data_IF_745495636832
#
_entry.id   IF_745495636832
#
_cell.length_a   1.000
_cell.length_b   1.000
_cell.length_c   1.000
_cell.angle_alpha   90.00
_cell.angle_beta   90.00
_cell.angle_gamma   90.00
#
_symmetry.space_group_name_H-M   'P 1'
#
loop_
_entity.id
_entity.type
_entity.pdbx_description
1 polymer ?
#
# COMPACT_ATOMS: atom_id res chain seq x y z
N UNK A 1 24.79 -26.04 23.45
CA UNK A 1 24.96 -24.75 22.38
C UNK A 1 24.15 -23.52 23.31
N UNK A 2 24.61 -22.63 23.79
CA UNK A 2 24.01 -21.54 24.31
C UNK A 2 22.70 -20.37 23.65
N UNK A 3 21.80 -20.95 23.09
CA UNK A 3 21.05 -20.26 22.01
C UNK A 3 21.07 -18.59 22.94
N UNK A 4 21.35 -17.72 21.70
CA UNK A 4 21.48 -16.31 22.04
C UNK A 4 19.76 -16.17 22.31
N UNK A 5 19.72 -15.23 23.47
CA UNK A 5 18.05 -15.05 23.71
C UNK A 5 17.88 -13.86 22.35
N UNK A 6 16.94 -14.33 21.48
CA UNK A 6 16.44 -13.20 20.57
C UNK A 6 16.07 -12.22 21.23
N UNK A 7 16.72 -11.07 20.56
CA UNK A 7 16.54 -9.79 20.92
C UNK A 7 15.05 -9.24 21.16
N UNK A 8 14.58 -8.83 22.61
CA UNK A 8 13.10 -8.78 22.83
C UNK A 8 13.24 -7.45 22.04
N UNK A 9 12.46 -6.82 21.61
CA UNK A 9 11.49 -5.41 21.16
C UNK A 9 11.55 -4.59 22.46
N UNK A 10 12.06 -3.49 22.25
CA UNK A 10 11.76 -2.14 23.74
C UNK A 10 10.43 -1.99 23.31
N UNK A 11 9.44 -2.38 24.82
CA UNK A 11 7.92 -1.96 25.01
C UNK A 11 7.92 -0.77 24.70
N UNK A 12 6.54 -0.19 24.25
CA UNK A 12 6.15 0.88 23.31
C UNK A 12 4.82 1.28 24.69
N UNK A 13 4.67 3.01 24.74
CA UNK A 13 3.67 2.69 25.45
C UNK A 13 2.25 3.94 24.80
N UNK A 14 1.58 4.06 25.36
CA UNK A 14 0.32 5.05 24.79
C UNK A 14 0.88 5.88 24.24
N UNK A 15 1.84 6.81 24.61
CA UNK A 15 2.04 8.36 24.01
C UNK A 15 2.83 7.79 22.87
N UNK A 16 3.19 6.79 22.32
CA UNK A 16 4.01 6.44 20.93
C UNK A 16 3.04 6.17 20.20
N UNK A 17 2.07 5.17 20.59
CA UNK A 17 0.59 4.73 20.00
C UNK A 17 -0.04 5.83 19.67
N UNK A 18 0.05 6.55 20.82
CA UNK A 18 -1.17 8.21 20.29
C UNK A 18 0.07 8.95 18.66
N UNK A 19 0.84 9.20 19.13
CA UNK A 19 1.48 9.63 18.41
C UNK A 19 1.68 9.02 16.81
N UNK A 20 1.79 8.01 16.52
CA UNK A 20 0.87 7.25 15.50
C UNK A 20 0.06 7.12 15.03
N UNK A 21 -0.73 6.63 15.76
CA UNK A 21 -2.57 7.21 14.98
C UNK A 21 -2.75 8.84 15.10
N UNK A 22 -2.24 9.93 15.42
CA UNK A 22 -2.24 11.31 15.24
C UNK A 22 -2.00 11.12 13.38
N UNK A 23 -0.18 10.79 13.55
CA UNK A 23 -0.10 10.65 12.16
C UNK A 23 -0.80 9.85 10.74
N UNK A 24 -1.06 9.11 11.33
CA UNK A 24 -2.42 8.01 10.17
C UNK A 24 -3.33 8.80 9.85
N UNK A 25 -4.20 9.33 11.43
CA UNK A 25 -5.48 9.93 10.71
C UNK A 25 -5.31 11.33 10.11
N UNK A 26 -3.57 12.10 10.44
CA UNK A 26 -3.42 13.93 9.64
C UNK A 26 -3.55 13.29 8.27
N UNK A 27 -2.42 12.16 8.35
CA UNK A 27 -2.07 11.46 6.69
C UNK A 27 -3.85 11.09 5.69
N UNK A 28 -4.47 10.30 5.80
CA UNK A 28 -5.49 9.95 5.64
C UNK A 28 -6.48 11.51 5.33
N UNK A 29 -6.27 12.42 6.53
CA UNK A 29 -7.16 13.74 5.66
C UNK A 29 -6.54 14.59 4.66
N UNK A 30 -5.21 14.47 4.74
CA UNK A 30 -4.10 15.06 3.69
C UNK A 30 -4.37 14.32 2.29
N UNK A 31 -4.30 13.11 2.62
CA UNK A 31 -4.66 12.40 1.37
C UNK A 31 -6.42 12.59 0.11
N UNK A 32 -7.41 12.37 1.37
CA UNK A 32 -8.66 12.71 1.03
C UNK A 32 -8.86 14.26 0.49
N UNK A 33 -7.90 14.98 1.05
CA UNK A 33 -8.06 16.69 0.42
C UNK A 33 -7.50 16.63 -1.23
N UNK A 34 -6.25 16.41 -0.94
CA UNK A 34 -5.72 15.99 -2.38
C UNK A 34 -6.27 15.42 -3.39
N UNK A 35 -7.00 14.41 -2.91
CA UNK A 35 -7.69 14.04 -4.08
C UNK A 35 -8.50 14.54 -4.43
N UNK A 36 -9.37 15.27 -3.70
CA UNK A 36 -10.87 16.31 -4.04
C UNK A 36 -10.57 17.10 -4.71
N UNK A 37 -9.40 17.80 -4.24
CA UNK A 37 -8.44 19.15 -5.08
C UNK A 37 -8.34 19.02 -6.14
N UNK A 38 -7.86 17.36 -6.43
CA UNK A 38 -7.41 17.26 -7.78
C UNK A 38 -8.92 16.77 -9.17
N UNK A 39 -9.77 16.59 -8.64
CA UNK A 39 -11.13 16.08 -9.26
C UNK A 39 -12.27 17.06 -7.97
N UNK A 40 -12.34 18.07 -8.54
CA UNK A 40 -13.53 18.96 -7.99
C UNK A 40 -14.34 19.20 -8.22
N UNK A 41 -14.83 18.13 -9.42
CA UNK A 41 -15.83 17.97 -10.08
C UNK A 41 -16.80 16.46 -9.59
N UNK A 42 -16.29 16.18 -8.99
CA UNK A 42 -16.59 14.70 -8.60
C UNK A 42 -17.52 14.19 -7.00
N UNK A 43 -18.07 13.60 -6.47
CA UNK A 43 -18.76 13.64 -5.08
C UNK A 43 -17.44 12.73 -4.51
N UNK A 44 -17.61 13.50 -3.26
CA UNK A 44 -16.64 12.95 -2.34
C UNK A 44 -17.52 12.31 -1.34
N UNK A 45 -17.45 10.88 -1.54
CA UNK A 45 -18.27 10.24 -0.70
C UNK A 45 -17.35 9.91 1.14
N UNK A 46 -17.77 10.25 2.13
CA UNK A 46 -16.96 9.63 3.28
C UNK A 46 -17.93 9.09 4.38
N UNK A 47 -16.92 7.91 4.82
CA UNK A 47 -17.56 7.11 5.45
C UNK A 47 -17.19 6.66 6.76
N UNK A 48 -17.86 7.34 7.99
CA UNK A 48 -16.65 6.99 9.44
C UNK A 48 -17.95 6.00 10.10
N UNK A 49 -16.93 4.53 10.87
CA UNK A 49 -17.73 3.62 11.30
C UNK A 49 -17.06 3.34 12.31
N UNK A 50 -17.71 2.94 13.38
CA UNK A 50 -17.42 2.37 14.64
C UNK A 50 -17.72 0.98 14.55
N UNK A 51 -16.73 0.11 15.54
CA UNK A 51 -17.55 -1.27 15.89
C UNK A 51 -18.58 -1.53 17.11
N UNK A 52 -19.46 -1.99 16.84
CA UNK A 52 -20.49 -2.08 18.04
C UNK A 52 -19.83 -2.57 19.60
N UNK A 53 -20.63 -2.11 20.31
CA UNK A 53 -20.28 -2.84 21.92
C UNK A 53 -20.63 -4.55 21.40
N UNK A 54 -19.49 -5.10 22.06
CA UNK A 54 -19.28 -6.42 22.22
C UNK A 54 -19.21 -7.64 20.89
N UNK A 55 -18.68 -6.99 19.60
CA UNK A 55 -18.16 -7.30 18.81
C UNK A 55 -16.75 -8.32 18.87
N UNK A 56 -16.45 -9.07 17.97
CA UNK A 56 -15.00 -9.83 18.21
C UNK A 56 -13.78 -8.53 18.32
N UNK A 57 -13.70 -7.51 17.07
CA UNK A 57 -12.95 -6.36 17.20
C UNK A 57 -13.81 -5.21 17.85
N UNK A 58 -13.01 -4.41 18.58
CA UNK A 58 -13.09 -3.02 18.56
C UNK A 58 -12.52 -2.16 18.00
N UNK A 59 -12.73 -1.30 17.62
CA UNK A 59 -12.23 0.51 17.06
C UNK A 59 -13.07 1.37 16.40
N UNK A 60 -12.41 1.99 15.45
CA UNK A 60 -13.29 2.40 14.35
C UNK A 60 -12.16 2.66 13.45
N UNK A 61 -12.81 3.53 12.40
CA UNK A 61 -12.34 3.97 11.06
C UNK A 61 -13.08 5.12 10.00
N UNK A 62 -12.24 5.04 9.19
CA UNK A 62 -12.80 6.42 8.46
C UNK A 62 -12.64 6.39 6.76
N UNK A 63 -13.59 6.53 5.81
CA UNK A 63 -13.14 6.05 4.72
C UNK A 63 -13.43 7.34 3.61
N UNK A 64 -12.48 7.93 2.68
CA UNK A 64 -12.94 8.79 1.92
C UNK A 64 -12.90 7.83 0.66
N UNK A 65 -13.72 8.17 -0.30
CA UNK A 65 -14.03 7.36 -1.83
C UNK A 65 -14.33 8.16 -2.65
N UNK A 66 -13.78 8.31 -3.99
CA UNK A 66 -14.15 8.79 -5.27
C UNK A 66 -14.49 8.10 -6.10
N UNK A 67 -15.63 8.04 -6.76
CA UNK A 67 -15.86 7.26 -7.80
C UNK A 67 -16.39 7.79 -9.16
N UNK A 68 -16.21 7.35 -10.28
CA UNK A 68 -16.83 7.98 -11.42
C UNK A 68 -16.53 9.20 -12.33
N UNK A 69 -15.11 9.76 -11.51
CA UNK A 69 -14.77 11.14 -11.63
C UNK A 69 -14.17 11.14 -12.84
N UNK A 70 -13.79 12.74 -13.54
CA UNK A 70 -13.06 13.37 -14.92
C UNK A 70 -11.81 12.87 -14.58
N UNK A 71 -10.96 13.04 -13.52
CA UNK A 71 -9.76 12.32 -12.92
C UNK A 71 -9.64 10.84 -12.49
N UNK A 72 -10.58 10.43 -11.63
CA UNK A 72 -10.56 9.12 -11.34
C UNK A 72 -11.53 8.37 -11.35
N UNK A 73 -11.49 7.03 -11.60
CA UNK A 73 -12.46 5.99 -11.88
C UNK A 73 -12.74 5.27 -10.48
N UNK A 74 -11.35 5.49 -9.31
CA UNK A 74 -12.07 5.26 -8.32
C UNK A 74 -10.67 5.98 -7.69
N UNK A 75 -10.17 6.38 -6.56
CA UNK A 75 -9.63 6.96 -5.10
C UNK A 75 -10.48 6.64 -4.17
N UNK A 76 -9.57 5.52 -2.99
CA UNK A 76 -9.70 5.78 -2.16
C UNK A 76 -8.42 5.42 -0.79
N UNK A 77 -8.93 6.62 0.13
CA UNK A 77 -8.23 6.55 1.36
C UNK A 77 -8.76 6.05 2.73
N UNK A 78 -8.50 4.73 3.26
CA UNK A 78 -8.80 4.76 4.32
C UNK A 78 -8.14 4.58 5.49
N UNK A 79 -8.53 4.78 6.84
CA UNK A 79 -8.33 4.95 7.86
C UNK A 79 -8.32 4.00 8.95
N UNK A 80 -8.13 3.29 9.84
CA UNK A 80 -8.83 1.90 10.55
C UNK A 80 -7.20 2.08 11.70
N UNK A 81 -8.49 1.62 12.93
CA UNK A 81 -7.67 1.47 14.02
C UNK A 81 -8.55 0.61 15.03
N UNK A 82 -7.94 -0.94 15.12
CA UNK A 82 -8.95 -1.57 15.69
C UNK A 82 -7.93 -2.81 16.58
N UNK A 83 -8.59 -3.37 17.42
CA UNK A 83 -8.03 -3.92 18.54
C UNK A 83 -9.19 -4.84 18.61
N UNK A 84 -8.36 -6.50 19.49
CA UNK A 84 -9.23 -7.34 20.00
C UNK A 84 -8.44 -8.27 20.60
N UNK A 85 -9.19 -8.68 21.70
CA UNK A 85 -8.93 -9.89 22.52
C UNK A 85 -7.92 -11.11 22.51
N UNK A 86 -8.32 -11.46 21.26
CA UNK A 86 -7.46 -12.56 20.41
C UNK A 86 -6.72 -12.21 18.96
N UNK A 87 -5.34 -12.00 18.96
CA UNK A 87 -5.28 -12.40 17.48
C UNK A 87 -5.71 -13.59 16.78
N UNK A 88 -6.26 -13.61 15.45
CA UNK A 88 -6.34 -14.66 15.12
C UNK A 88 -5.64 -15.62 14.35
N UNK A 89 -5.71 -16.83 14.56
CA UNK A 89 -4.44 -18.10 13.98
C UNK A 89 -4.00 -16.99 12.14
N UNK A 90 -4.85 -16.89 11.40
CA UNK A 90 -4.85 -16.51 9.88
C UNK A 90 -3.69 -15.35 9.86
N UNK A 91 -3.86 -14.48 11.10
CA UNK A 91 -2.95 -13.11 11.35
C UNK A 91 -1.37 -13.66 11.89
N UNK A 92 -1.37 -14.32 12.97
CA UNK A 92 -0.03 -14.73 13.23
C UNK A 92 0.51 -15.65 12.59
N UNK A 93 0.64 -15.84 11.05
CA UNK A 93 1.24 -17.04 10.16
C UNK A 93 2.95 -16.92 10.48
N UNK A 94 3.49 -15.67 10.65
CA UNK A 94 4.84 -15.29 11.05
C UNK A 94 5.16 -15.15 12.42
N UNK A 95 4.00 -14.98 13.34
CA UNK A 95 4.24 -14.76 14.47
C UNK A 95 3.17 -15.26 15.29
N UNK A 96 3.76 -16.91 15.14
CA UNK A 96 2.80 -17.84 15.72
C UNK A 96 2.94 -18.02 17.09
N UNK A 97 3.91 -17.10 17.76
CA UNK A 97 4.32 -17.32 19.45
C UNK A 97 3.13 -15.84 20.01
N UNK A 98 2.51 -14.95 18.93
CA UNK A 98 1.46 -13.99 19.11
C UNK A 98 -0.35 -14.64 19.10
N UNK A 99 -0.12 -15.50 18.62
CA UNK A 99 -1.31 -16.37 18.07
C UNK A 99 -2.60 -16.44 19.63
N UNK A 100 -3.24 -15.94 20.05
CA UNK A 100 -4.55 -15.68 20.76
C UNK A 100 -4.07 -14.45 21.28
N UNK A 101 -3.11 -14.09 21.48
CA UNK A 101 -2.73 -12.83 22.37
C UNK A 101 -3.53 -11.40 22.04
N UNK A 102 -4.29 -10.33 23.06
CA UNK A 102 -4.45 -9.28 22.75
C UNK A 102 -3.83 -7.89 21.78
N UNK A 103 -4.22 -7.53 20.46
CA UNK A 103 -3.54 -6.92 19.37
C UNK A 103 -4.39 -5.81 19.20
N UNK A 104 -3.53 -4.83 18.57
CA UNK A 104 -4.08 -3.70 18.09
C UNK A 104 -3.53 -3.30 16.75
N UNK A 105 -3.99 -2.94 15.78
CA UNK A 105 -3.76 -2.71 14.32
C UNK A 105 -4.18 -1.38 13.94
N UNK A 106 -3.23 -0.08 13.55
CA UNK A 106 -4.00 1.27 12.86
C UNK A 106 -2.67 1.14 11.71
N UNK A 107 -3.78 1.99 10.92
CA UNK A 107 -2.86 2.43 9.87
C UNK A 107 -3.79 3.57 9.03
N UNK A 108 -3.27 3.85 7.54
CA UNK A 108 -3.91 4.28 6.47
C UNK A 108 -3.29 4.04 5.70
N UNK A 109 -4.20 3.50 4.67
CA UNK A 109 -3.96 2.83 3.41
C UNK A 109 -5.05 3.51 1.78
N UNK A 110 -4.26 3.53 1.19
CA UNK A 110 -4.83 4.36 -0.21
C UNK A 110 -4.37 3.71 -1.66
N UNK A 111 -5.70 3.62 -2.60
CA UNK A 111 -5.69 3.06 -3.46
C UNK A 111 -6.38 4.22 -4.71
N UNK A 112 -5.63 4.38 -6.00
CA UNK A 112 -6.02 5.19 -6.64
C UNK A 112 -6.26 4.82 -8.32
N UNK A 113 -6.99 4.30 -8.60
CA UNK A 113 -7.57 3.89 -10.11
C UNK A 113 -7.68 5.22 -11.26
N UNK A 114 -6.95 5.84 -11.71
CA UNK A 114 -6.79 6.42 -12.85
C UNK A 114 -7.51 6.58 -13.74
N UNK A 115 -8.30 7.79 -14.33
CA UNK A 115 -9.63 7.39 -15.64
C UNK A 115 -8.74 7.28 -16.89
N UNK A 116 -7.42 7.96 -16.72
CA UNK A 116 -7.06 8.17 -17.92
C UNK A 116 -5.57 7.24 -18.13
N UNK A 117 -5.51 6.53 -19.19
CA UNK A 117 -4.91 4.79 -19.01
C UNK A 117 -3.32 5.48 -18.94
N UNK A 118 -2.72 6.94 -18.94
CA UNK A 118 -1.50 7.41 -19.40
C UNK A 118 -0.95 7.67 -17.52
N UNK A 119 -2.30 8.05 -16.82
CA UNK A 119 -1.57 7.84 -15.51
C UNK A 119 -1.69 6.57 -14.67
N UNK A 120 -0.65 6.30 -14.15
CA UNK A 120 -0.54 4.99 -13.02
C UNK A 120 -1.74 4.64 -12.00
N UNK A 121 -1.85 3.34 -11.80
CA UNK A 121 -2.79 2.89 -10.79
C UNK A 121 -1.25 3.21 -9.56
N UNK A 122 -2.01 3.84 -8.51
CA UNK A 122 -1.08 3.66 -7.19
C UNK A 122 -1.59 2.92 -5.84
N UNK A 123 -0.73 2.24 -4.81
CA UNK A 123 -0.90 1.89 -3.85
C UNK A 123 -0.19 2.15 -2.98
N UNK A 124 -0.46 2.71 -1.27
CA UNK A 124 0.16 2.55 -0.53
C UNK A 124 -0.75 2.56 0.44
N UNK A 125 0.16 1.99 1.91
CA UNK A 125 -0.24 1.52 3.11
C UNK A 125 0.99 1.99 3.97
N UNK A 126 0.37 2.75 5.25
CA UNK A 126 1.17 2.81 6.26
C UNK A 126 0.49 2.61 7.31
N UNK A 127 1.13 1.24 8.05
CA UNK A 127 0.70 0.79 9.43
C UNK A 127 1.20 0.31 10.86
N UNK A 128 0.84 0.22 12.04
CA UNK A 128 1.76 -0.05 12.88
C UNK A 128 0.84 -1.24 14.10
N UNK A 129 1.21 -2.39 13.95
CA UNK A 129 0.41 -3.40 15.20
C UNK A 129 1.52 -3.08 16.35
N UNK A 130 0.91 -3.31 17.24
CA UNK A 130 1.03 -4.15 18.71
C UNK A 130 0.70 -5.15 19.22
N UNK A 131 1.04 -5.97 20.13
CA UNK A 131 0.64 -6.88 20.72
C UNK A 131 0.64 -6.93 22.21
N UNK A 132 0.37 -7.86 23.26
CA UNK A 132 0.44 -7.51 24.54
C UNK A 132 0.93 -6.20 25.30
N UNK A 133 0.04 -5.05 25.01
CA UNK A 133 -0.45 -3.53 25.72
C UNK A 133 1.19 -3.46 25.05
N UNK A 134 1.65 -3.45 23.84
CA UNK A 134 2.98 -2.96 23.38
C UNK A 134 4.44 -3.20 23.68
N UNK A 135 4.19 -4.80 24.48
CA UNK A 135 5.59 -5.44 24.71
C UNK A 135 6.48 -6.03 23.41
N UNK A 136 5.15 -5.68 22.32
CA UNK A 136 5.40 -6.30 21.19
C UNK A 136 5.07 -5.37 19.64
N UNK A 137 5.49 -4.75 18.81
CA UNK A 137 5.44 -3.94 17.95
C UNK A 137 6.02 -3.69 17.03
N UNK A 138 5.54 -3.67 15.68
CA UNK A 138 6.23 -3.42 14.36
C UNK A 138 5.27 -2.53 13.46
N UNK A 139 5.93 -1.51 12.66
CA UNK A 139 5.91 -0.66 11.71
C UNK A 139 5.62 -1.82 10.48
N UNK A 140 4.62 -1.41 9.53
CA UNK A 140 4.69 -1.92 8.00
C UNK A 140 4.47 -0.69 6.78
N UNK A 141 4.44 -0.65 6.00
CA UNK A 141 4.22 -0.10 5.30
C UNK A 141 5.21 0.16 3.67
N UNK A 142 4.35 0.90 2.76
CA UNK A 142 5.09 1.05 1.35
C UNK A 142 4.47 1.61 0.66
N UNK A 143 4.67 1.73 -0.50
CA UNK A 143 3.84 2.26 -1.73
C UNK A 143 4.67 1.80 -2.74
N UNK A 144 3.68 1.32 -4.01
CA UNK A 144 4.07 0.77 -5.14
C UNK A 144 3.33 1.45 -6.69
N UNK A 145 3.70 1.66 -7.75
CA UNK A 145 3.23 2.36 -9.17
C UNK A 145 3.16 1.41 -9.97
N UNK A 146 1.99 1.15 -10.70
CA UNK A 146 0.85 -0.07 -11.45
C UNK A 146 1.00 0.83 -13.09
N UNK A 147 1.65 1.33 -13.54
CA UNK A 147 1.43 1.91 -14.84
C UNK A 147 1.01 0.85 -16.02
N UNK A 148 0.40 1.58 -16.94
CA UNK A 148 -0.45 0.70 -18.00
C UNK A 148 0.32 1.07 -19.36
N UNK A 149 0.96 2.34 -19.53
CA UNK A 149 2.06 2.91 -20.40
C UNK A 149 2.56 3.44 -19.65
N UNK A 150 3.86 2.79 -19.53
CA UNK A 150 4.79 3.36 -18.40
C UNK A 150 6.02 4.13 -19.34
N UNK A 151 6.64 5.41 -18.54
CA UNK A 151 7.49 6.10 -19.05
C UNK A 151 8.70 6.30 -18.34
N UNK A 152 9.92 6.22 -18.60
CA UNK A 152 10.98 5.88 -17.85
C UNK A 152 11.26 6.80 -17.23
N UNK A 153 10.87 8.43 -17.18
CA UNK A 153 10.72 9.00 -16.60
C UNK A 153 9.86 9.27 -14.76
N UNK A 154 9.24 8.72 -15.00
CA UNK A 154 7.94 8.48 -14.10
C UNK A 154 8.26 7.22 -13.14
N UNK A 155 9.17 6.26 -13.84
CA UNK A 155 9.43 5.09 -13.15
C UNK A 155 11.16 5.87 -12.23
N UNK A 156 12.03 6.70 -13.06
CA UNK A 156 13.40 7.11 -12.31
C UNK A 156 13.00 8.08 -11.46
N UNK A 157 11.62 9.07 -11.64
CA UNK A 157 11.57 10.10 -10.75
C UNK A 157 10.52 9.33 -8.66
N UNK A 158 9.78 8.10 -9.31
CA UNK A 158 9.22 7.05 -8.13
C UNK A 158 9.94 6.97 -7.62
N UNK A 159 11.54 6.07 -8.42
CA UNK A 159 12.28 5.39 -8.02
C UNK A 159 13.35 5.99 -6.87
N UNK A 160 13.53 7.30 -7.46
CA UNK A 160 14.34 8.96 -6.91
C UNK A 160 13.75 9.08 -5.51
N UNK A 161 12.26 9.58 -5.52
CA UNK A 161 11.55 9.77 -4.33
C UNK A 161 11.55 8.84 -2.98
N UNK A 162 11.29 7.42 -4.04
CA UNK A 162 11.58 6.40 -2.44
C UNK A 162 12.77 6.22 -2.19
N UNK A 163 13.95 6.07 -2.85
CA UNK A 163 15.31 6.46 -2.34
C UNK A 163 15.61 7.38 -1.23
N UNK A 164 15.28 9.03 -1.53
CA UNK A 164 15.14 9.52 -0.78
C UNK A 164 14.22 9.84 0.26
N UNK A 165 13.06 9.33 0.76
CA UNK A 165 12.68 8.36 1.91
C UNK A 165 13.05 7.81 2.89
N UNK A 166 14.03 6.91 1.94
CA UNK A 166 14.86 5.54 2.84
C UNK A 166 16.53 6.34 3.39
N UNK A 167 17.11 7.28 2.67
CA UNK A 167 18.16 7.48 2.91
C UNK A 167 18.55 7.89 4.38
N UNK A 168 17.79 9.23 4.78
CA UNK A 168 18.08 9.25 6.19
C UNK A 168 17.88 8.04 7.72
N UNK A 169 17.79 7.15 7.14
CA UNK A 169 17.29 6.04 7.98
C UNK A 169 18.90 4.84 8.04
N UNK A 170 19.56 5.03 6.33
CA UNK A 170 20.69 4.14 6.43
C UNK A 170 20.96 4.20 4.94
N UNK A 171 22.17 3.86 4.83
CA UNK A 171 23.05 2.76 3.68
C UNK A 171 21.74 2.13 3.44
N UNK A 172 21.42 1.03 2.08
CA UNK A 172 21.15 0.22 2.03
C UNK A 172 19.50 -0.11 2.38
N UNK A 173 18.62 0.84 3.15
CA UNK A 173 17.78 0.84 3.41
C UNK A 173 17.30 0.67 1.70
N UNK A 174 16.85 1.86 1.25
CA UNK A 174 16.35 1.45 -0.66
C UNK A 174 16.41 0.35 -0.75
N UNK A 175 17.99 -0.46 -0.81
CA UNK A 175 17.82 -1.16 -1.54
C UNK A 175 16.88 -2.79 -1.09
N UNK A 176 16.67 -2.60 0.03
CA UNK A 176 15.87 -4.02 0.99
C UNK A 176 14.97 -3.79 0.74
N UNK A 177 14.03 -2.30 0.85
CA UNK A 177 12.44 -2.36 0.62
C UNK A 177 12.17 -2.19 -0.40
N UNK A 178 12.73 -1.94 -1.48
CA UNK A 178 12.60 -1.92 -2.76
C UNK A 178 12.59 -3.25 -3.48
N UNK A 179 13.42 -4.68 -2.96
CA UNK A 179 13.93 -6.02 -3.59
C UNK A 179 12.57 -6.68 -2.81
N UNK A 180 12.28 -6.15 -1.15
CA UNK A 180 11.19 -6.70 -0.64
C UNK A 180 10.02 -6.12 -1.47
N UNK A 181 9.69 -5.09 -2.06
CA UNK A 181 8.18 -4.82 -3.09
C UNK A 181 8.08 -5.56 -3.99
N UNK A 182 9.51 -5.73 -4.46
CA UNK A 182 9.51 -6.74 -6.50
C UNK A 182 9.45 -7.89 -6.02
N UNK A 183 9.47 -8.60 -4.91
CA UNK A 183 8.86 -9.84 -3.97
C UNK A 183 7.96 -10.32 -3.45
N UNK A 184 6.82 -8.87 -2.94
CA UNK A 184 5.92 -8.69 -2.64
C UNK A 184 4.76 -8.98 -3.76
N UNK A 185 4.62 -8.34 -4.32
CA UNK A 185 4.00 -7.84 -5.62
C UNK A 185 4.25 -8.76 -7.46
N UNK A 186 4.99 -9.61 -6.64
CA UNK A 186 5.15 -10.51 -7.86
C UNK A 186 4.00 -11.90 -7.67
N UNK A 187 3.25 -11.64 -9.69
CA UNK A 187 2.25 -12.52 -9.76
C UNK A 187 2.75 -13.89 -10.26
N UNK A 188 3.27 -14.89 -9.78
CA UNK A 188 3.87 -16.36 -9.94
C UNK A 188 2.94 -17.16 -11.01
N UNK A 189 1.94 -16.72 -11.28
CA UNK A 189 1.40 -17.50 -11.95
C UNK A 189 1.00 -16.77 -13.78
N UNK A 190 1.57 -15.12 -13.17
CA UNK A 190 1.76 -14.29 -14.74
C UNK A 190 3.05 -14.40 -15.05
N UNK A 191 4.34 -14.71 -14.12
CA UNK A 191 5.80 -14.37 -14.01
C UNK A 191 6.08 -13.28 -14.02
N UNK A 192 5.31 -12.18 -13.81
CA UNK A 192 5.66 -10.84 -13.88
C UNK A 192 5.21 -9.92 -12.73
N UNK A 193 5.58 -8.97 -12.55
CA UNK A 193 5.30 -8.13 -10.69
C UNK A 193 3.77 -7.05 -11.23
N UNK A 194 3.46 -6.97 -10.35
CA UNK A 194 2.41 -6.20 -10.54
C UNK A 194 2.07 -4.87 -11.00
N UNK A 195 3.26 -4.06 -10.86
CA UNK A 195 4.14 -2.75 -11.63
C UNK A 195 5.61 -2.51 -11.40
N UNK A 196 6.15 -1.55 -11.72
CA UNK A 196 7.37 -1.12 -11.35
C UNK A 196 7.92 -0.92 -9.78
N UNK A 197 7.18 -1.38 -9.18
CA UNK A 197 7.73 -1.45 -7.50
C UNK A 197 7.39 -0.35 -6.73
N UNK A 198 8.37 0.25 -5.76
CA UNK A 198 8.69 0.69 -4.78
C UNK A 198 9.05 0.93 -3.43
N UNK A 199 7.80 0.79 -2.35
CA UNK A 199 8.80 0.17 -1.20
C UNK A 199 7.85 -0.58 -0.37
N UNK A 200 8.63 -1.75 -0.07
CA UNK A 200 7.89 -2.21 0.84
C UNK A 200 8.58 -2.73 2.62
N UNK A 201 7.84 -2.23 3.31
CA UNK A 201 8.51 -2.31 4.62
C UNK A 201 7.79 -3.21 5.55
N UNK A 202 7.94 -4.36 5.89
CA UNK A 202 7.01 -5.03 7.24
C UNK A 202 8.00 -5.88 8.48
N UNK A 203 7.55 -5.95 9.36
CA UNK A 203 7.88 -6.50 10.98
C UNK A 203 9.11 -4.91 11.34
N UNK A 204 9.08 -4.16 10.94
CA UNK A 204 9.82 -2.83 11.06
C UNK A 204 9.93 -2.63 12.31
N UNK A 205 10.72 -2.74 13.22
CA UNK A 205 11.14 -2.69 14.46
C UNK A 205 12.88 -2.66 14.89
N UNK A 206 13.08 -2.35 16.42
CA UNK A 206 14.68 -2.22 17.21
C UNK A 206 15.56 -3.09 16.32
N UNK A 207 14.93 -4.82 16.17
CA UNK A 207 15.00 -6.00 15.83
C UNK A 207 15.62 -6.32 14.71
N UNK A 208 15.05 -5.65 13.22
CA UNK A 208 14.97 -5.12 12.00
C UNK A 208 16.66 -5.03 11.45
N UNK A 209 17.34 -5.92 10.92
CA UNK A 209 19.01 -5.98 10.94
C UNK A 209 19.17 -3.88 9.71
N UNK A 210 18.30 -3.72 8.99
CA UNK A 210 18.94 -3.41 7.76
C UNK A 210 18.32 -2.23 8.09
N UNK A 211 17.12 -2.00 8.50
CA UNK A 211 16.15 -0.64 8.85
C UNK A 211 15.86 -0.49 10.33
N UNK A 212 16.14 -1.33 11.12
CA UNK A 212 16.16 -1.70 12.40
C UNK A 212 16.52 0.08 13.21
N UNK A 213 15.59 0.37 14.31
CA UNK A 213 16.12 1.20 15.51
C UNK A 213 15.19 1.26 16.36
N UNK A 214 15.16 2.22 17.35
CA UNK A 214 14.42 2.72 18.24
C UNK A 214 12.57 2.66 17.43
N UNK A 215 11.30 2.88 18.49
CA UNK A 215 10.35 3.97 17.64
C UNK A 215 10.29 4.79 17.20
N UNK A 216 11.54 5.83 17.32
CA UNK A 216 11.38 7.00 17.04
C UNK A 216 12.06 7.08 15.43
N UNK A 217 12.69 6.15 15.28
CA UNK A 217 13.87 5.86 13.89
C UNK A 217 12.80 5.36 12.64
N UNK A 218 12.05 4.28 13.58
CA UNK A 218 11.15 3.12 12.60
C UNK A 218 10.26 4.21 12.30
N UNK A 219 9.52 4.98 13.19
CA UNK A 219 8.35 5.51 12.79
C UNK A 219 8.51 6.78 12.00
N UNK A 220 9.79 7.43 12.15
CA UNK A 220 10.20 8.60 10.94
C UNK A 220 10.75 7.83 9.52
N UNK A 221 10.90 6.98 9.51
CA UNK A 221 10.93 6.10 8.22
C UNK A 221 9.45 6.16 7.52
N UNK A 222 8.62 5.32 8.79
CA UNK A 222 7.16 5.42 7.79
C UNK A 222 6.61 7.19 7.27
N UNK A 223 6.94 7.78 8.46
CA UNK A 223 6.15 8.86 7.86
C UNK A 223 6.70 9.20 6.55
N UNK A 224 8.14 9.12 6.52
CA UNK A 224 8.76 9.39 4.61
C UNK A 224 8.21 9.09 4.13
N UNK A 225 8.13 7.68 4.39
CA UNK A 225 7.00 7.00 3.26
C UNK A 225 5.97 7.34 3.08
N UNK A 226 4.72 7.93 4.02
CA UNK A 226 3.64 8.22 3.78
C UNK A 226 3.83 9.83 2.87
N UNK A 227 4.46 10.33 3.29
CA UNK A 227 4.50 11.88 3.08
C UNK A 227 5.16 11.87 1.55
N UNK A 228 6.34 11.49 0.79
CA UNK A 228 6.72 10.87 -0.29
C UNK A 228 5.71 10.45 -1.28
N UNK A 229 4.89 9.27 -0.46
CA UNK A 229 4.08 9.01 -1.12
C UNK A 229 2.71 9.80 -2.14
N UNK A 230 2.62 11.29 -1.15
CA UNK A 230 1.34 12.30 -1.37
C UNK A 230 1.94 13.09 -2.35
N UNK A 231 3.41 13.12 -2.30
CA UNK A 231 4.01 14.58 -3.04
C UNK A 231 4.20 13.90 -4.42
N UNK A 232 5.22 12.87 -4.49
CA UNK A 232 5.57 12.00 -5.94
C UNK A 232 4.51 11.64 -6.61
N UNK A 233 3.16 10.94 -6.16
CA UNK A 233 2.43 10.22 -6.69
C UNK A 233 1.28 11.70 -7.52
N UNK A 234 1.06 12.53 -6.91
CA UNK A 234 0.46 13.63 -7.29
C UNK A 234 1.12 14.16 -8.27
N UNK A 235 2.50 14.60 -8.52
CA UNK A 235 3.47 15.12 -9.46
C UNK A 235 3.11 14.33 -10.62
N UNK A 236 3.60 12.90 -10.90
CA UNK A 236 3.24 12.09 -11.89
C UNK A 236 2.07 12.15 -12.40
N UNK A 237 0.47 12.32 -11.01
CA UNK A 237 -1.11 12.11 -11.63
C UNK A 237 -0.89 13.23 -12.90
N UNK A 238 -0.48 14.70 -12.26
CA UNK A 238 -0.47 15.72 -12.35
C UNK A 238 -0.27 16.23 -14.00
N UNK A 239 1.11 15.08 -14.41
CA UNK A 239 1.71 15.18 -15.64
C UNK A 239 0.73 14.14 -16.42
N UNK A 240 0.46 13.05 -15.88
CA UNK A 240 0.04 12.11 -17.18
C UNK A 240 -1.70 12.22 -17.09
N UNK A 241 -2.78 13.17 -16.15
CA UNK A 241 -4.21 12.82 -16.33
C UNK A 241 -4.51 13.86 -17.45
N UNK A 242 -4.02 14.29 -18.30
CA UNK A 242 -4.19 14.89 -19.51
C UNK A 242 -4.20 14.67 -20.44
N UNK A 243 -3.08 13.12 -20.83
CA UNK A 243 -2.62 13.09 -21.70
C UNK A 243 -3.84 12.39 -23.00
N UNK A 244 -3.80 12.78 -24.34
CA UNK A 244 -4.92 12.11 -25.02
C UNK A 244 -4.22 10.59 -25.45
N UNK A 245 -6.06 9.90 -25.00
CA UNK A 245 -6.05 8.73 -24.97
C UNK A 245 -7.18 8.24 -26.12
N UNK A 246 -6.94 7.06 -26.73
CA UNK A 246 -8.27 6.45 -27.54
C UNK A 246 -8.94 5.19 -26.48
N UNK A 247 -10.03 4.40 -27.15
CA UNK A 247 -10.73 3.15 -26.75
C UNK A 247 -9.53 2.35 -26.38
N UNK A 248 -8.14 2.47 -27.75
CA UNK A 248 -7.69 0.92 -27.25
C UNK A 248 -6.88 0.91 -26.01
N UNK A 249 -6.42 2.32 -25.77
CA UNK A 249 -5.86 2.44 -24.63
C UNK A 249 -6.74 2.56 -22.94
N UNK A 250 -7.77 2.12 -23.32
CA UNK A 250 -9.13 2.29 -22.32
C UNK A 250 -9.22 0.72 -22.26
N UNK A 251 -9.31 0.38 -23.31
CA UNK A 251 -9.74 -1.15 -23.13
C UNK A 251 -8.52 -1.99 -22.86
N UNK A 252 -7.16 -1.63 -23.20
CA UNK A 252 -5.79 -2.56 -22.18
C UNK A 252 -6.00 -1.51 -20.82
N UNK A 253 -6.30 -0.86 -20.29
CA UNK A 253 -6.06 -0.54 -18.98
C UNK A 253 -6.93 -1.48 -18.34
N UNK A 254 -8.35 -1.44 -18.76
CA UNK A 254 -9.17 -2.25 -18.10
C UNK A 254 -8.70 -4.15 -17.96
N UNK A 255 -8.16 -4.74 -19.14
CA UNK A 255 -7.37 -5.66 -19.07
C UNK A 255 -5.98 -5.78 -17.93
N UNK A 256 -5.35 -4.77 -17.92
CA UNK A 256 -4.17 -4.68 -16.89
C UNK A 256 -4.97 -4.55 -15.75
N UNK A 257 -6.25 -3.75 -15.52
CA UNK A 257 -6.22 -4.30 -13.99
C UNK A 257 -7.23 -5.71 -13.57
N UNK A 258 -7.38 -6.33 -14.62
CA UNK A 258 -7.21 -7.95 -14.11
C UNK A 258 -6.28 -8.51 -13.52
N UNK A 259 -5.10 -7.95 -13.61
CA UNK A 259 -3.90 -8.48 -13.21
C UNK A 259 -4.25 -7.78 -12.03
N UNK A 260 -4.37 -6.33 -11.57
CA UNK A 260 -3.90 -5.84 -10.70
C UNK A 260 -5.13 -6.62 -9.64
N UNK A 261 -6.57 -6.94 -9.80
CA UNK A 261 -7.60 -7.53 -9.46
C UNK A 261 -6.80 -8.87 -8.38
N UNK A 262 -6.22 -9.96 -9.57
CA UNK A 262 -5.98 -11.17 -9.31
C UNK A 262 -4.81 -11.55 -8.16
N UNK A 263 -3.54 -10.31 -8.28
CA UNK A 263 -2.94 -10.19 -6.86
C UNK A 263 -3.75 -9.61 -5.77
N UNK A 264 -4.43 -8.41 -6.02
CA UNK A 264 -5.36 -8.21 -4.66
C UNK A 264 -6.13 -9.41 -3.82
N UNK A 265 -6.47 -10.12 -4.90
CA UNK A 265 -7.63 -11.33 -4.42
C UNK A 265 -7.08 -12.50 -4.08
N UNK A 266 -5.91 -12.97 -4.91
CA UNK A 266 -5.31 -14.13 -4.44
C UNK A 266 -4.00 -13.88 -3.57
N UNK A 267 -3.11 -12.87 -3.93
CA UNK A 267 -2.11 -12.72 -3.25
C UNK A 267 -1.67 -11.70 -2.00
N UNK A 268 -2.29 -10.46 -2.06
CA UNK A 268 -2.28 -9.68 -0.76
C UNK A 268 -2.84 -9.80 0.48
N UNK A 269 -1.84 -9.83 1.14
CA UNK A 269 -1.75 -10.12 2.64
C UNK A 269 -3.12 -9.79 3.51
N UNK A 270 -2.96 -8.34 3.60
CA UNK A 270 -4.14 -7.63 3.86
C UNK A 270 -5.22 -7.64 3.49
N UNK A 271 -5.74 -7.83 1.81
CA UNK A 271 -6.89 -8.22 1.97
C UNK A 271 -7.31 -9.65 2.47
N UNK A 272 -6.54 -10.81 1.93
CA UNK A 272 -6.71 -11.72 2.70
C UNK A 272 -7.07 -12.13 3.83
N UNK A 273 -6.35 -11.54 4.57
CA UNK A 273 -6.60 -11.45 6.51
C UNK A 273 -7.94 -10.47 6.35
N UNK A 274 -8.22 -9.23 6.03
CA UNK A 274 -9.10 -8.55 6.12
C UNK A 274 -10.74 -9.53 5.62
N UNK A 275 -10.65 -10.39 4.64
CA UNK A 275 -11.58 -11.19 4.30
C UNK A 275 -11.67 -12.13 5.20
N UNK A 276 -11.33 -12.44 6.09
CA UNK A 276 -10.89 -13.58 6.87
C UNK A 276 -11.42 -13.42 8.52
N UNK A 277 -10.73 -11.97 8.69
CA UNK A 277 -10.93 -11.54 9.63
C UNK A 277 -12.39 -10.50 10.47
N UNK A 278 -13.61 -10.81 9.76
CA UNK A 278 -14.63 -10.20 9.64
C UNK A 278 -14.11 -8.32 9.44
N UNK A 279 -12.83 -7.96 8.87
CA UNK A 279 -12.91 -6.71 8.53
C UNK A 279 -14.08 -6.15 7.66
N UNK A 280 -14.23 -5.07 7.37
CA UNK A 280 -15.39 -4.28 6.48
C UNK A 280 -15.41 -4.52 5.39
N UNK A 281 -15.87 -5.50 4.57
CA UNK A 281 -15.95 -5.58 3.26
C UNK A 281 -15.38 -4.53 1.89
N UNK A 282 -16.17 -3.72 2.46
CA UNK A 282 -16.73 -2.20 2.04
C UNK A 282 -14.89 -1.56 1.59
N UNK A 283 -14.39 -1.46 2.77
CA UNK A 283 -13.20 -0.74 2.87
C UNK A 283 -11.79 -1.33 2.70
N UNK A 284 -11.66 -2.95 2.61
CA UNK A 284 -11.30 -3.86 1.45
C UNK A 284 -11.56 -3.93 0.03
N UNK A 285 -12.27 -3.85 -0.02
CA UNK A 285 -12.91 -3.99 -1.56
C UNK A 285 -12.56 -2.52 -2.52
N UNK A 286 -12.63 -1.78 -1.76
CA UNK A 286 -12.07 0.12 -1.98
C UNK A 286 -11.32 -0.20 -3.19
N UNK A 287 -10.04 -1.53 -2.60
CA UNK A 287 -8.77 -1.34 -3.33
C UNK A 287 -9.07 -1.91 -4.66
N UNK A 288 -10.10 -2.40 -5.07
CA UNK A 288 -10.15 -2.78 -6.30
C UNK A 288 -10.32 -1.87 -7.64
N UNK A 289 -10.07 -2.01 -8.90
CA UNK A 289 -10.90 -0.84 -10.09
C UNK A 289 -12.42 -1.29 -9.96
N UNK A 290 -13.21 0.14 -10.69
CA UNK A 290 -14.36 -0.10 -10.76
C UNK A 290 -15.16 -1.08 -11.93
N UNK A 291 -13.83 -1.33 -13.09
CA UNK A 291 -13.97 -2.03 -13.89
C UNK A 291 -12.80 -2.88 -14.31
N UNK A 292 -12.63 -4.18 -14.51
CA UNK A 292 -11.61 -5.02 -14.96
C UNK A 292 -12.20 -5.99 -16.18
N UNK A 293 -11.29 -6.30 -16.57
CA UNK A 293 -11.42 -7.47 -17.88
C UNK A 293 -10.47 -8.55 -18.08
N UNK A 294 -10.88 -9.52 -18.06
CA UNK A 294 -10.20 -10.97 -19.11
C UNK A 294 -10.35 -11.26 -20.18
N UNK A 295 -9.23 -11.77 -20.85
CA UNK A 295 -9.13 -11.93 -22.31
C UNK A 295 -8.52 -13.51 -22.10
N UNK A 296 -9.36 -14.32 -22.53
CA UNK A 296 -8.72 -15.76 -23.01
C UNK A 296 -7.31 -15.46 -24.16
N UNK A 297 -6.35 -16.03 -23.53
CA UNK A 297 -4.82 -16.11 -23.99
C UNK A 297 -4.66 -14.93 -24.87
N UNK A 298 -4.88 -13.66 -24.11
CA UNK A 298 -4.70 -12.19 -24.84
C UNK A 298 -3.24 -12.20 -24.74
N UNK A 299 -2.74 -11.96 -26.51
CA UNK A 299 -1.49 -11.65 -26.35
C UNK A 299 -1.27 -10.06 -27.27
N UNK A 300 -0.54 -9.31 -26.48
CA UNK A 300 -0.66 -7.99 -27.12
C UNK A 300 0.50 -7.81 -28.59
N UNK A 301 -0.33 -6.97 -29.96
CA UNK A 301 1.05 -7.05 -30.68
C UNK A 301 2.29 -6.71 -31.01
N UNK A 302 2.97 -7.82 -31.45
CA UNK A 302 4.75 -7.26 -31.17
C UNK A 302 4.80 -6.20 -31.70
N UNK A 303 5.79 -5.23 -31.06
CA UNK A 303 6.34 -4.26 -31.32
C UNK A 303 5.26 -2.45 -30.99
N UNK A 304 3.96 -3.36 -30.22
CA UNK A 304 2.80 -2.41 -29.73
C UNK A 304 3.47 -1.40 -28.44
N UNK A 305 2.87 -0.56 -27.77
CA UNK A 305 3.34 -0.14 -26.85
C UNK A 305 2.65 -1.11 -25.41
N UNK A 306 1.74 -1.75 -26.15
CA UNK A 306 1.08 -2.59 -24.62
C UNK A 306 1.81 -4.00 -24.69
N UNK A 307 2.46 -4.00 -25.63
CA UNK A 307 3.99 -5.27 -25.84
C UNK A 307 4.92 -4.59 -24.95
N UNK A 308 5.62 -3.52 -25.22
CA UNK A 308 6.70 -2.86 -24.28
C UNK A 308 6.38 -2.94 -22.85
N UNK A 309 5.02 -2.93 -22.45
CA UNK A 309 4.93 -3.13 -21.35
C UNK A 309 5.36 -4.16 -20.33
N UNK A 310 5.73 -5.33 -20.92
CA UNK A 310 6.30 -6.32 -20.10
C UNK A 310 8.10 -6.45 -19.75
N UNK A 311 8.71 -5.26 -20.71
CA UNK A 311 9.95 -5.10 -19.34
C UNK A 311 9.75 -3.58 -18.54
N UNK A 312 8.64 -3.39 -18.32
CA UNK A 312 9.01 -3.06 -17.22
C UNK A 312 7.95 -3.35 -15.85
N UNK A 313 7.73 -5.13 -15.98
CA UNK A 313 6.74 -6.09 -15.35
C UNK A 313 8.17 -6.98 -15.18
N UNK A 314 9.62 -5.92 -14.87
CA UNK A 314 10.67 -7.45 -14.27
C UNK A 314 11.17 -6.25 -13.13
N UNK A 315 11.60 -6.92 -11.96
CA UNK A 315 12.24 -6.13 -11.14
C UNK A 315 13.69 -5.86 -12.17
N UNK A 316 14.26 -4.67 -11.61
CA UNK A 316 15.37 -4.14 -12.30
C UNK A 316 15.58 -2.29 -11.38
N UNK A 317 17.17 -2.38 -11.97
CA UNK A 317 17.19 -1.22 -11.39
C UNK A 317 17.08 0.13 -11.73
N UNK A 318 16.06 0.98 -11.28
CA UNK A 318 15.74 2.14 -11.57
C UNK A 318 16.25 3.50 -11.81
N UNK A 319 17.86 3.41 -11.30
CA UNK A 319 18.60 4.53 -11.03
C UNK A 319 20.10 4.88 -11.06
N UNK A 320 20.45 3.37 -12.22
CA UNK A 320 21.23 3.06 -12.87
C UNK A 320 21.43 3.46 -14.03
#
# INVERSE_FOLDING_TARGET
MNATPASRVTPIGEHEIGAAREYFVGLHTRLSDAWAALDPGSAQRRDEWQRPPGDVLSGNGRLSLIENGAVFDRAGAAFSDVSGARLPAAASERHTELAGQPFRAMGTSVVVHPANPYAPTSHANVRLFTAREGDVWWFGGGFDLTPVYPFDEDARDWHRAAKAACDPSGAGVYAALKDACDRYFYLPHRGETRGIGGLFADDLNDTTAVTGGDFDHCFALIRRIGDTYLSCYRELLERRRNTPFAERQRDFQRLRRGRYVEFNLAFDRGTRFGLQSSARTESLLMSLPPRAEWRYDYQPEPGSPEAGLADYLKPRDWLS
#
